data_IF_175596431228
#
_entry.id   IF_175596431228
#
_cell.length_a   1.000
_cell.length_b   1.000
_cell.length_c   1.000
_cell.angle_alpha   90.00
_cell.angle_beta   90.00
_cell.angle_gamma   90.00
#
_symmetry.space_group_name_H-M   'P 1'
#
loop_
_entity.id
_entity.type
_entity.pdbx_description
1 polymer ?
#
# COMPACT_ATOMS: atom_id res chain seq x y z
N UNK A 1 5.34 12.49 8.79
CA UNK A 1 5.10 11.81 7.59
C UNK A 1 6.42 10.69 6.94
N UNK A 2 7.24 11.26 7.41
CA UNK A 2 8.59 9.52 7.19
C UNK A 2 8.14 8.77 8.50
N UNK A 3 8.16 7.92 8.23
CA UNK A 3 7.95 6.61 9.18
C UNK A 3 7.97 5.35 8.48
N UNK A 4 7.55 4.15 9.48
CA UNK A 4 7.20 3.11 9.28
C UNK A 4 5.50 3.32 9.84
N UNK A 5 4.95 2.66 8.37
CA UNK A 5 3.33 2.28 8.86
C UNK A 5 2.94 0.85 8.35
N UNK A 6 2.29 0.46 9.72
CA UNK A 6 1.38 -0.54 9.29
C UNK A 6 -0.16 -0.48 8.18
N UNK A 7 -0.17 -0.98 7.21
CA UNK A 7 -1.61 -1.41 6.34
C UNK A 7 -2.00 -2.39 6.60
N UNK A 8 -3.39 -1.74 6.85
CA UNK A 8 -4.44 -3.14 7.11
C UNK A 8 -5.39 -2.91 5.42
N UNK A 9 -5.73 -3.95 5.20
CA UNK A 9 -6.40 -3.53 3.66
C UNK A 9 -7.67 -4.82 3.65
N UNK A 10 -8.74 -4.48 2.97
CA UNK A 10 -9.72 -5.85 2.51
C UNK A 10 -9.95 -5.35 1.42
N UNK A 11 -10.24 -6.75 0.11
CA UNK A 11 -10.68 -6.84 -0.85
C UNK A 11 -12.06 -8.01 -0.93
N UNK A 12 -12.76 -7.83 -1.86
CA UNK A 12 -13.77 -8.60 -2.13
C UNK A 12 -13.67 -10.14 -1.53
N UNK A 13 -12.13 -10.78 -1.51
CA UNK A 13 -11.88 -12.30 -1.57
C UNK A 13 -10.53 -12.15 0.02
N UNK A 14 -11.02 -10.98 1.07
CA UNK A 14 -10.58 -11.37 1.74
C UNK A 14 -9.62 -10.10 2.56
N UNK A 15 -8.43 -10.17 3.60
CA UNK A 15 -7.96 -9.23 4.13
C UNK A 15 -6.10 -9.56 3.84
N UNK A 16 -5.58 -8.71 4.44
CA UNK A 16 -4.18 -8.72 4.28
C UNK A 16 -3.68 -7.47 5.08
N UNK A 17 -2.23 -7.63 5.49
CA UNK A 17 -1.66 -6.96 6.29
C UNK A 17 -0.02 -6.60 5.42
N UNK A 18 0.17 -5.21 5.56
CA UNK A 18 1.73 -4.91 4.98
C UNK A 18 2.68 -3.73 5.93
N UNK A 19 3.65 -3.75 5.40
CA UNK A 19 4.71 -2.71 6.72
C UNK A 19 4.65 -1.94 5.24
N UNK A 20 4.56 -0.30 5.58
CA UNK A 20 5.41 0.47 4.17
C UNK A 20 6.14 1.59 4.99
N UNK A 21 7.59 1.31 4.90
CA UNK A 21 8.42 2.64 5.22
C UNK A 21 8.17 3.93 4.31
N UNK A 22 8.45 5.19 4.39
CA UNK A 22 8.31 6.00 3.78
C UNK A 22 9.37 6.76 4.14
N UNK A 23 9.91 7.40 3.41
CA UNK A 23 11.36 8.07 3.65
C UNK A 23 11.71 8.56 2.72
N UNK A 24 12.15 10.11 2.30
CA UNK A 24 13.10 10.94 1.41
C UNK A 24 12.43 10.25 -0.07
N UNK A 25 11.29 10.37 -0.57
CA UNK A 25 11.05 10.25 -1.50
C UNK A 25 10.15 8.60 -1.87
N UNK A 26 11.00 8.16 -1.09
CA UNK A 26 10.66 6.18 -1.50
C UNK A 26 9.50 6.13 -0.74
N UNK A 27 8.95 5.13 -1.23
CA UNK A 27 8.00 4.38 -1.09
C UNK A 27 8.19 2.68 -0.81
N UNK A 28 8.56 2.00 0.22
CA UNK A 28 8.70 0.31 0.12
C UNK A 28 8.13 -0.02 1.35
N UNK A 29 7.93 -1.67 0.83
CA UNK A 29 7.72 -2.60 2.27
C UNK A 29 7.27 -3.64 1.52
N UNK A 30 6.61 -4.49 2.58
CA UNK A 30 6.26 -5.95 2.18
C UNK A 30 4.75 -6.44 3.24
N UNK A 31 4.22 -7.23 2.66
CA UNK A 31 3.17 -8.60 2.81
C UNK A 31 3.64 -9.57 3.92
N UNK A 32 2.31 -10.44 4.51
CA UNK A 32 2.85 -11.78 5.04
C UNK A 32 2.66 -12.87 3.78
N UNK A 33 2.25 -12.20 2.80
CA UNK A 33 2.34 -13.65 1.82
C UNK A 33 3.08 -13.42 0.94
N UNK A 34 4.54 -12.67 0.95
CA UNK A 34 5.68 -12.46 0.35
C UNK A 34 5.49 -10.71 -0.80
N UNK A 35 4.48 -10.22 -1.10
CA UNK A 35 4.32 -9.28 -1.78
C UNK A 35 5.14 -7.94 -1.57
N UNK A 36 5.61 -7.32 -2.10
CA UNK A 36 6.86 -6.43 -2.27
C UNK A 36 6.28 -4.98 -3.07
N UNK A 37 6.49 -4.31 -2.35
CA UNK A 37 6.06 -3.01 -2.70
C UNK A 37 7.00 -2.00 -2.77
N UNK A 38 7.12 -1.10 -3.94
CA UNK A 38 8.23 -0.37 -4.65
C UNK A 38 8.16 0.93 -4.81
N UNK A 39 8.40 2.20 -4.45
CA UNK A 39 8.15 2.87 -5.19
C UNK A 39 8.63 4.52 -4.57
N UNK A 40 7.32 5.54 -5.00
CA UNK A 40 7.60 6.78 -4.85
C UNK A 40 6.61 7.74 -4.54
N UNK A 41 6.77 8.61 -3.50
CA UNK A 41 6.06 9.26 -3.26
C UNK A 41 6.16 11.31 -3.59
N UNK A 42 5.26 12.25 -3.91
CA UNK A 42 5.42 13.39 -3.85
C UNK A 42 4.10 13.82 -2.64
N UNK A 43 5.05 14.90 -2.56
CA UNK A 43 4.15 15.95 -1.60
C UNK A 43 3.59 17.66 -2.62
N UNK A 44 2.29 17.32 -2.14
CA UNK A 44 1.65 18.42 -2.89
C UNK A 44 1.92 19.53 -1.55
N UNK A 45 1.37 21.18 -2.56
CA UNK A 45 1.56 21.95 -1.54
C UNK A 45 0.59 22.25 -0.63
N UNK A 46 -1.24 21.62 -0.87
CA UNK A 46 -2.07 21.42 0.37
C UNK A 46 -1.37 20.35 1.79
N UNK A 47 -0.20 19.83 1.39
CA UNK A 47 0.16 18.25 1.96
C UNK A 47 -0.61 17.12 1.71
N UNK A 48 -0.96 16.84 0.34
CA UNK A 48 -1.84 15.84 -0.12
C UNK A 48 -0.91 15.17 -0.68
N UNK A 49 -0.55 13.60 -0.63
CA UNK A 49 0.35 12.60 -0.88
C UNK A 49 -0.20 11.90 -1.96
N UNK A 50 1.07 12.21 -2.79
CA UNK A 50 0.35 10.98 -4.62
C UNK A 50 1.78 10.15 -4.09
N UNK A 51 1.17 9.01 -4.28
CA UNK A 51 1.78 7.66 -3.95
C UNK A 51 1.79 7.18 -5.09
N UNK A 52 2.83 6.25 -5.64
CA UNK A 52 2.86 5.62 -6.86
C UNK A 52 3.93 4.35 -6.33
N UNK A 53 3.61 3.10 -6.28
CA UNK A 53 4.38 1.40 -6.14
C UNK A 53 3.87 0.34 -6.76
N UNK A 54 5.12 -0.06 -6.89
CA UNK A 54 4.93 -1.22 -7.84
C UNK A 54 4.90 -2.32 -6.54
N UNK A 55 3.71 -3.09 -6.87
CA UNK A 55 3.42 -4.66 -5.72
C UNK A 55 4.13 -5.41 -6.78
N UNK A 56 4.81 -6.34 -6.67
CA UNK A 56 5.19 -7.50 -7.14
C UNK A 56 4.79 -8.50 -5.94
N UNK A 57 3.54 -9.64 -6.62
CA UNK A 57 3.57 -10.34 -5.77
C UNK A 57 3.89 -12.00 -6.23
N UNK A 58 4.55 -13.45 -5.60
CA UNK A 58 5.05 -14.05 -6.27
C UNK A 58 3.90 -15.24 -6.52
N UNK A 59 4.21 -16.08 -6.81
CA UNK A 59 3.32 -17.44 -7.46
C UNK A 59 2.86 -18.08 -6.42
N UNK A 60 1.21 -17.91 -6.45
CA UNK A 60 0.96 -19.27 -5.48
C UNK A 60 0.26 -18.91 -4.64
N UNK A 61 0.06 -17.45 -4.52
CA UNK A 61 -0.87 -16.43 -3.85
C UNK A 61 -2.07 -16.00 -4.30
N UNK A 62 -2.97 -15.75 -3.22
CA UNK A 62 -3.78 -15.36 -4.24
C UNK A 62 -4.46 -13.92 -3.03
N UNK A 63 -4.48 -13.08 -3.52
CA UNK A 63 -4.91 -11.70 -3.53
C UNK A 63 -6.01 -11.06 -2.96
N UNK A 64 -5.96 -9.91 -2.62
CA UNK A 64 -7.48 -9.63 -1.50
C UNK A 64 -8.59 -9.44 -2.42
N UNK A 65 -7.77 -9.10 -3.47
CA UNK A 65 -9.22 -8.76 -4.82
C UNK A 65 -9.81 -10.03 -5.54
N UNK A 66 -9.49 -11.29 -5.22
CA UNK A 66 -9.58 -12.78 -5.28
C UNK A 66 -9.37 -13.43 -6.58
N UNK A 67 -8.25 -13.13 -7.45
CA UNK A 67 -7.19 -13.44 -8.19
C UNK A 67 -6.00 -14.67 -7.63
N UNK A 68 -5.94 -15.82 -7.78
CA UNK A 68 -4.61 -16.49 -7.44
C UNK A 68 -3.86 -16.71 -8.48
N UNK A 69 -2.83 -16.54 -8.15
CA UNK A 69 -1.45 -16.13 -8.81
C UNK A 69 -1.11 -17.20 -9.43
N UNK A 70 -0.56 -17.77 -11.09
CA UNK A 70 0.34 -19.01 -11.36
C UNK A 70 1.64 -18.59 -11.38
N UNK A 71 1.95 -17.38 -11.51
CA UNK A 71 3.47 -17.01 -11.95
C UNK A 71 3.09 -15.50 -11.14
N UNK A 72 4.65 -14.91 -10.94
CA UNK A 72 5.24 -13.82 -10.52
C UNK A 72 4.06 -12.66 -11.32
N UNK A 73 3.68 -11.36 -10.89
CA UNK A 73 2.60 -10.47 -10.84
C UNK A 73 2.96 -8.95 -10.49
N UNK A 74 3.07 -8.50 -11.09
CA UNK A 74 3.38 -6.71 -10.76
C UNK A 74 2.67 -5.56 -11.51
N UNK A 75 2.04 -4.80 -10.53
CA UNK A 75 1.13 -4.16 -10.66
C UNK A 75 1.52 -2.83 -10.11
N UNK A 76 0.92 -1.79 -11.03
CA UNK A 76 1.29 -0.53 -10.27
C UNK A 76 0.11 0.55 -9.79
N UNK A 77 -0.08 0.46 -8.68
CA UNK A 77 -0.79 1.19 -7.62
C UNK A 77 -0.86 2.66 -7.16
N UNK A 78 -1.53 3.42 -7.89
CA UNK A 78 -1.01 5.26 -7.24
C UNK A 78 -2.69 5.38 -6.11
N UNK A 79 -2.12 6.37 -5.40
CA UNK A 79 -3.51 6.40 -4.14
C UNK A 79 -2.84 8.04 -4.01
N UNK A 80 -3.94 8.87 -4.04
CA UNK A 80 -3.75 10.38 -3.44
C UNK A 80 -3.81 10.18 -2.01
N UNK A 81 -3.63 10.29 -0.83
CA UNK A 81 -3.55 10.82 0.38
C UNK A 81 -3.94 12.08 1.09
N UNK A 82 -4.43 11.67 1.98
CA UNK A 82 -4.86 13.40 2.27
C UNK A 82 -3.85 13.47 3.34
N UNK A 83 -3.62 14.71 4.07
CA UNK A 83 -2.75 14.90 5.13
C UNK A 83 -3.51 14.63 6.41
N UNK A 84 -2.47 13.73 7.12
CA UNK A 84 -2.89 13.01 8.56
C UNK A 84 -4.16 11.27 7.99
N UNK A 85 -3.73 11.06 6.78
CA UNK A 85 -4.18 9.69 6.50
C UNK A 85 -4.12 8.70 7.33
N UNK A 86 -3.22 8.27 8.33
CA UNK A 86 -2.45 7.59 9.20
C UNK A 86 -3.47 7.63 10.25
N UNK A 87 -4.69 7.81 10.33
CA UNK A 87 -5.55 8.33 11.35
C UNK A 87 -6.45 7.38 11.99
N UNK A 88 -5.97 5.68 10.90
CA UNK A 88 -6.90 4.66 11.42
C UNK A 88 -8.03 4.55 10.48
N UNK A 89 -8.50 6.06 9.98
CA UNK A 89 -9.93 5.81 9.11
C UNK A 89 -9.45 4.43 7.67
N UNK A 90 -10.70 3.96 7.14
CA UNK A 90 -10.80 3.54 5.64
C UNK A 90 -10.38 4.15 4.67
N UNK A 91 -9.88 4.39 3.71
CA UNK A 91 -9.87 4.87 2.58
C UNK A 91 -9.80 3.92 1.24
N UNK A 92 -10.43 4.36 0.46
CA UNK A 92 -10.75 3.41 -0.97
C UNK A 92 -9.61 3.80 -1.60
N UNK A 93 -9.17 2.67 -2.08
CA UNK A 93 -7.86 2.34 -2.96
C UNK A 93 -8.38 1.88 -4.35
N UNK A 94 -7.79 2.56 -5.44
CA UNK A 94 -7.72 1.58 -6.91
C UNK A 94 -6.48 0.94 -7.31
N UNK A 95 -7.00 -0.29 -7.40
CA UNK A 95 -5.68 -1.20 -8.17
C UNK A 95 -6.12 -2.05 -9.43
N UNK A 96 -5.28 -1.85 -10.69
CA UNK A 96 -5.79 -2.55 -11.70
C UNK A 96 -6.17 -4.41 -11.55
N UNK A 97 -6.63 -4.82 -10.53
CA UNK A 97 -7.41 -5.67 -10.48
C UNK A 97 -8.99 -5.84 -9.46
N UNK A 98 -8.55 -4.26 -9.21
CA UNK A 98 -10.01 -4.08 -8.43
C UNK A 98 -9.41 -3.24 -7.34
N UNK A 99 -10.76 -2.61 -7.00
CA UNK A 99 -10.94 -1.48 -5.69
C UNK A 99 -10.85 -2.35 -4.09
N UNK A 100 -9.39 -1.70 -3.20
CA UNK A 100 -9.46 -2.42 -2.07
C UNK A 100 -9.68 -1.50 -1.21
N UNK A 101 -10.14 -1.46 -0.03
CA UNK A 101 -9.96 -0.72 1.64
C UNK A 101 -8.48 -0.52 2.24
N UNK A 102 -7.89 0.23 2.46
CA UNK A 102 -6.77 0.42 3.15
C UNK A 102 -7.12 1.87 4.37
N UNK A 103 -6.19 1.09 5.48
CA UNK A 103 -6.36 1.95 6.66
C UNK A 103 -4.78 1.88 6.87
N UNK A 104 -4.34 3.42 7.29
CA UNK A 104 -2.83 3.22 7.37
C UNK A 104 -2.37 3.95 9.04
N UNK A 105 -1.91 3.10 9.69
CA UNK A 105 -1.32 3.83 10.93
C UNK A 105 0.07 3.65 11.43
N UNK A 106 0.58 4.82 11.54
CA UNK A 106 2.01 5.40 11.68
C UNK A 106 2.50 4.36 12.72
N UNK A 107 3.25 3.52 13.10
CA UNK A 107 3.84 2.67 14.21
C UNK A 107 4.93 3.38 14.75
N UNK A 108 5.92 4.06 14.14
CA UNK A 108 6.74 5.01 14.36
C UNK A 108 7.42 6.14 13.18
N UNK A 109 7.61 7.32 13.85
CA UNK A 109 8.92 7.75 12.72
C UNK A 109 10.58 7.36 12.66
N UNK A 110 11.19 8.10 11.61
CA UNK A 110 12.39 8.31 11.55
C UNK A 110 13.21 8.41 12.58
N UNK A 111 12.57 9.35 13.21
CA UNK A 111 13.47 10.29 14.43
C UNK A 111 13.00 9.75 16.09
#
# INVERSE_FOLDING_TARGET
MEGFYAVYYTGVSGFGHAILVINDGIVTGADATGGVYDGKYTVGDDGEFDIEVTLTAPAGVTLVTGQSLTEEFSQIISAKLLAGFADGQPMSVQTPMGPVNAIFKKVRGMT
#
